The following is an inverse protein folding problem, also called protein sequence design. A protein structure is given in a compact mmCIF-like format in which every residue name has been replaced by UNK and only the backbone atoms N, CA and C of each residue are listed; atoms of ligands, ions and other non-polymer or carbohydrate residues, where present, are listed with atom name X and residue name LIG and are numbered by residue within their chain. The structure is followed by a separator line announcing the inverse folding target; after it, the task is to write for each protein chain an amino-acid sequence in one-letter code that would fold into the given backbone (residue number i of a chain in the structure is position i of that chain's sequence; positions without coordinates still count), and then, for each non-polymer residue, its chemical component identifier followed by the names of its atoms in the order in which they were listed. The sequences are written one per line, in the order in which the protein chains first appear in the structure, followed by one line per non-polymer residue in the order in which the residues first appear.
data_IF_657489649421
#
_entry.id   IF_657489649421
#
_cell.length_a   1.000
_cell.length_b   1.000
_cell.length_c   1.000
_cell.angle_alpha   90.00
_cell.angle_beta   90.00
_cell.angle_gamma   90.00
#
_symmetry.space_group_name_H-M   'P 1'
#
loop_
_entity.id
_entity.type
_entity.pdbx_description
1 polymer ?
#
# COMPACT_ATOMS: atom_id res chain seq x y z
N UNK A 1 26.86 -38.98 -34.82
CA UNK A 1 25.81 -39.76 -33.62
C UNK A 1 25.10 -38.95 -33.11
N UNK A 2 24.03 -38.00 -33.47
CA UNK A 2 23.25 -36.85 -32.74
C UNK A 2 22.60 -37.21 -31.67
N UNK A 3 22.98 -37.10 -30.38
CA UNK A 3 21.95 -37.03 -29.20
C UNK A 3 20.79 -35.92 -28.97
N UNK A 4 19.90 -36.18 -29.36
CA UNK A 4 18.51 -35.67 -28.88
C UNK A 4 18.34 -35.92 -27.39
N UNK A 5 18.95 -34.65 -26.63
CA UNK A 5 18.51 -34.23 -25.40
C UNK A 5 16.91 -33.63 -25.44
N UNK A 6 16.12 -34.85 -25.27
CA UNK A 6 14.81 -34.17 -24.41
C UNK A 6 14.75 -33.65 -23.59
N UNK A 7 15.04 -32.40 -23.19
CA UNK A 7 14.61 -31.92 -21.43
C UNK A 7 13.19 -32.28 -21.39
N UNK A 8 13.06 -32.94 -20.40
CA UNK A 8 11.66 -33.28 -19.87
C UNK A 8 11.06 -31.96 -19.20
N UNK A 9 10.26 -31.37 -19.95
CA UNK A 9 9.32 -30.52 -19.01
C UNK A 9 8.60 -31.37 -18.14
N UNK A 10 8.60 -30.68 -17.02
CA UNK A 10 8.12 -31.14 -15.59
C UNK A 10 6.52 -30.89 -16.69
N UNK A 11 5.84 -31.77 -16.41
CA UNK A 11 4.24 -31.56 -16.58
C UNK A 11 3.75 -30.97 -15.22
N UNK A 12 3.73 -29.33 -15.27
CA UNK A 12 2.72 -29.10 -14.45
C UNK A 12 2.06 -28.52 -15.28
N UNK A 13 0.49 -28.65 -14.55
CA UNK A 13 -0.81 -28.41 -15.03
C UNK A 13 -0.78 -27.17 -15.03
N UNK A 14 -1.53 -26.38 -16.08
CA UNK A 14 -1.93 -25.07 -16.28
C UNK A 14 -2.84 -24.49 -15.51
N UNK A 15 -2.71 -23.93 -14.49
CA UNK A 15 -2.75 -22.74 -13.60
C UNK A 15 -2.99 -23.10 -12.18
N UNK A 16 -1.82 -22.72 -11.08
CA UNK A 16 -1.81 -22.18 -10.54
C UNK A 16 -0.33 -22.08 -9.87
N UNK A 17 0.48 -21.23 -10.17
CA UNK A 17 1.29 -20.71 -9.04
C UNK A 17 0.80 -20.44 -7.64
N UNK A 18 2.00 -20.38 -6.61
CA UNK A 18 1.48 -20.35 -5.26
C UNK A 18 0.72 -18.72 -5.48
N UNK A 19 -0.62 -19.42 -4.90
CA UNK A 19 -1.41 -18.31 -4.90
C UNK A 19 -0.98 -17.19 -4.12
N UNK A 20 -0.87 -15.98 -4.22
CA UNK A 20 -0.25 -14.74 -3.29
C UNK A 20 -1.52 -14.68 -2.18
N UNK A 21 -1.01 -14.72 -0.96
CA UNK A 21 -1.49 -14.82 0.59
C UNK A 21 -1.54 -13.08 0.68
N UNK A 22 -2.68 -12.67 1.54
CA UNK A 22 -2.43 -11.39 1.84
C UNK A 22 -1.52 -11.39 2.60
N UNK A 23 -0.27 -11.73 3.69
CA UNK A 23 0.51 -11.68 4.36
C UNK A 23 1.81 -11.70 3.33
N UNK A 24 1.60 -12.11 2.11
CA UNK A 24 2.70 -12.19 1.26
C UNK A 24 2.51 -10.67 0.34
N UNK A 25 1.06 -10.15 -0.04
CA UNK A 25 0.82 -8.81 -0.40
C UNK A 25 1.59 -7.62 0.60
N UNK A 26 0.99 -8.04 2.05
CA UNK A 26 1.23 -6.88 3.01
C UNK A 26 2.86 -6.49 2.84
N UNK A 27 3.58 -7.75 2.79
CA UNK A 27 4.97 -7.84 2.91
C UNK A 27 5.90 -7.34 1.83
N UNK A 28 5.67 -7.36 0.29
CA UNK A 28 5.74 -6.76 -0.93
C UNK A 28 5.22 -4.67 -0.67
N UNK A 29 4.02 -4.99 -0.24
CA UNK A 29 3.57 -3.44 0.13
C UNK A 29 4.50 -2.77 1.01
N UNK A 30 4.80 -3.28 2.23
CA UNK A 30 5.15 -2.47 3.31
C UNK A 30 6.90 -2.59 2.94
N UNK A 31 7.39 -3.39 2.55
CA UNK A 31 9.36 -3.50 2.07
C UNK A 31 9.43 -2.64 1.17
N UNK A 32 8.75 -2.19 0.24
CA UNK A 32 8.76 -0.73 -0.47
C UNK A 32 8.71 0.53 -0.01
N UNK A 33 10.02 1.34 0.00
CA UNK A 33 9.63 2.25 0.79
C UNK A 33 9.06 3.92 0.26
N UNK A 34 8.62 3.85 -0.83
CA UNK A 34 7.88 4.98 -1.70
C UNK A 34 6.11 4.26 -1.42
N UNK A 35 5.69 3.05 -1.56
CA UNK A 35 4.42 2.51 -0.73
C UNK A 35 4.22 2.50 0.49
N UNK A 36 5.09 2.66 1.43
CA UNK A 36 5.09 2.10 2.42
C UNK A 36 5.12 3.94 3.50
N UNK A 37 5.48 4.88 2.58
CA UNK A 37 5.99 6.11 3.39
C UNK A 37 4.54 6.71 3.33
N UNK A 38 3.86 7.45 4.25
CA UNK A 38 2.85 8.29 4.54
C UNK A 38 3.22 9.44 3.79
N UNK A 39 1.96 10.01 3.22
CA UNK A 39 1.97 11.61 2.44
C UNK A 39 1.15 11.93 3.37
N UNK A 40 1.24 13.32 3.74
CA UNK A 40 0.40 14.23 4.08
C UNK A 40 -0.16 15.10 2.80
N UNK A 41 -1.29 15.05 2.15
CA UNK A 41 -2.30 15.84 1.65
C UNK A 41 -2.78 17.12 1.80
N UNK A 42 -1.91 18.43 1.74
CA UNK A 42 -3.30 19.52 2.09
C UNK A 42 -4.27 19.89 1.31
N UNK A 43 -5.26 20.10 2.38
CA UNK A 43 -6.55 20.66 1.40
C UNK A 43 -7.51 19.69 1.56
N UNK A 44 -7.00 18.27 1.85
CA UNK A 44 -8.53 17.27 2.04
C UNK A 44 -8.83 17.20 3.68
N UNK A 45 -10.03 17.44 3.53
CA UNK A 45 -10.81 17.57 4.45
C UNK A 45 -12.10 16.79 4.50
N UNK A 46 -11.96 16.00 3.87
CA UNK A 46 -13.39 14.64 4.02
C UNK A 46 -12.91 14.05 3.01
N UNK A 47 -13.53 12.73 2.95
CA UNK A 47 -12.96 11.07 2.54
C UNK A 47 -13.92 11.41 1.11
N UNK A 48 -14.22 11.87 -0.07
CA UNK A 48 -15.05 12.06 -0.45
C UNK A 48 -14.01 13.36 -1.50
N UNK A 49 -13.15 13.81 -0.81
CA UNK A 49 -12.01 14.51 -1.69
C UNK A 49 -11.14 13.73 -2.32
N UNK A 50 -11.02 12.56 -1.56
CA UNK A 50 -10.04 11.26 -1.79
C UNK A 50 -10.61 10.94 -3.20
N UNK A 51 -11.86 10.54 -3.07
CA UNK A 51 -11.87 10.20 -4.73
C UNK A 51 -11.56 10.69 -5.45
N UNK A 52 -10.69 11.73 -5.79
CA UNK A 52 -10.51 12.27 -6.98
C UNK A 52 -8.53 11.46 -7.02
N UNK A 53 -8.34 11.14 -5.63
CA UNK A 53 -6.83 10.61 -5.92
C UNK A 53 -6.94 9.71 -6.82
N UNK A 54 -5.41 9.71 -7.55
CA UNK A 54 -4.89 8.53 -8.28
C UNK A 54 -4.28 7.49 -7.46
N UNK A 55 -3.52 6.90 -8.27
CA UNK A 55 -2.96 5.70 -7.51
C UNK A 55 -2.05 5.80 -6.85
N UNK A 56 -1.25 6.73 -6.49
CA UNK A 56 -0.88 7.85 -5.28
C UNK A 56 -1.33 8.90 -4.76
N UNK A 57 -0.58 8.71 -3.22
CA UNK A 57 -0.56 8.43 -2.77
C UNK A 57 -1.05 6.69 -1.97
N UNK A 58 -0.29 5.82 -1.39
CA UNK A 58 -0.69 4.74 -0.83
C UNK A 58 -1.34 4.86 0.00
N UNK A 59 -0.72 5.62 1.14
CA UNK A 59 -0.86 5.74 2.74
C UNK A 59 -1.43 7.15 2.51
N UNK A 60 -2.07 7.72 3.13
CA UNK A 60 -1.82 9.74 3.04
C UNK A 60 -2.62 9.77 4.54
N UNK A 61 -2.35 11.28 4.70
CA UNK A 61 -2.62 11.45 6.34
C UNK A 61 -3.33 13.14 5.86
N UNK A 62 -4.68 13.44 6.26
CA UNK A 62 -5.11 13.95 5.91
C UNK A 62 -5.76 15.48 7.28
N UNK A 63 -6.67 16.07 6.81
CA UNK A 63 -7.45 16.58 8.66
C UNK A 63 -6.69 16.58 9.49
N UNK A 64 -5.27 17.67 9.34
CA UNK A 64 -4.13 18.01 10.95
C UNK A 64 -5.04 19.13 11.20
N UNK A 65 -4.93 18.79 12.83
CA UNK A 65 -5.38 19.87 13.49
C UNK A 65 -4.45 20.13 14.77
N UNK A 66 -3.76 20.83 14.08
CA UNK A 66 -2.19 21.35 15.38
C UNK A 66 -3.02 21.68 16.77
N UNK A 67 -3.75 22.38 16.87
CA UNK A 67 -4.99 22.86 18.29
C UNK A 67 -5.11 21.77 19.27
N UNK A 68 -5.98 20.71 18.41
CA UNK A 68 -6.36 19.17 18.76
C UNK A 68 -5.27 18.36 18.88
N UNK A 69 -4.10 18.56 18.18
CA UNK A 69 -3.00 17.61 17.75
C UNK A 69 -3.94 15.89 17.33
N UNK A 70 -4.84 16.20 16.52
CA UNK A 70 -5.18 15.54 15.82
C UNK A 70 -5.20 15.36 14.22
N UNK A 71 -5.50 14.18 13.78
CA UNK A 71 -4.71 13.62 12.49
C UNK A 71 -5.88 12.57 11.88
N UNK A 72 -5.90 12.33 10.74
CA UNK A 72 -6.87 10.99 9.68
C UNK A 72 -5.50 10.68 9.09
N UNK A 73 -5.81 9.43 9.21
CA UNK A 73 -5.08 8.60 8.37
C UNK A 73 -5.49 7.64 7.50
N UNK A 74 -5.59 7.28 6.27
CA UNK A 74 -6.14 6.45 5.64
C UNK A 74 -5.38 5.66 4.55
N UNK A 75 -6.08 4.57 3.51
CA UNK A 75 -5.69 3.93 2.75
C UNK A 75 -5.95 3.72 1.25
N UNK A 76 -5.32 4.36 0.45
CA UNK A 76 -5.87 4.31 -1.03
C UNK A 76 -6.52 2.79 -1.17
N UNK A 77 -7.65 2.68 -1.60
CA UNK A 77 -8.21 1.49 -2.05
C UNK A 77 -7.59 1.16 -3.63
N UNK A 78 -7.58 2.58 -3.97
CA UNK A 78 -7.37 2.31 -5.87
C UNK A 78 -6.10 1.73 -5.88
N UNK A 79 -5.35 1.82 -5.07
CA UNK A 79 -3.59 1.52 -5.48
C UNK A 79 -3.15 0.14 -4.81
N UNK A 80 -4.20 0.11 -3.75
CA UNK A 80 -4.35 -1.62 -3.19
C UNK A 80 -5.05 -2.39 -4.26
N UNK A 81 -5.98 -2.04 -4.93
CA UNK A 81 -6.47 -2.50 -5.84
C UNK A 81 -5.80 -3.35 -6.92
N UNK A 82 -5.54 -1.83 -7.77
CA UNK A 82 -4.12 -1.75 -8.67
C UNK A 82 -2.46 -2.46 -8.42
N UNK A 83 -2.40 -2.42 -6.92
CA UNK A 83 -1.12 -3.52 -6.89
C UNK A 83 -1.88 -4.76 -6.70
N UNK A 84 -3.11 -5.16 -6.34
CA UNK A 84 -3.15 -6.32 -6.19
C UNK A 84 -3.87 -7.45 -7.20
N UNK A 85 -4.58 -7.00 -8.38
CA UNK A 85 -4.92 -7.10 -9.59
C UNK A 85 -3.95 -8.14 -10.50
N UNK A 86 -2.58 -7.58 -10.29
CA UNK A 86 -1.52 -8.71 -10.92
C UNK A 86 -1.52 -10.08 -10.44
N UNK A 87 -1.64 -10.23 -9.19
CA UNK A 87 -1.61 -11.02 -8.14
C UNK A 87 -3.03 -12.24 -8.28
N UNK A 88 -4.10 -11.64 -8.28
CA UNK A 88 -5.24 -11.94 -7.71
C UNK A 88 -6.13 -11.18 -8.84
N UNK A 89 -6.97 -11.66 -9.93
CA UNK A 89 -7.81 -11.16 -10.39
C UNK A 89 -8.87 -10.78 -9.69
N UNK A 90 -9.94 -9.73 -9.98
CA UNK A 90 -11.01 -9.28 -9.28
C UNK A 90 -11.76 -9.92 -8.99
N UNK A 91 -12.43 -10.98 -9.92
CA UNK A 91 -13.10 -11.63 -10.72
C UNK A 91 -13.03 -13.00 -9.21
N UNK A 92 -11.44 -13.08 -8.90
CA UNK A 92 -11.57 -14.14 -7.51
C UNK A 92 -12.08 -13.90 -6.31
N UNK A 93 -12.87 -15.13 -5.93
CA UNK A 93 -13.13 -14.74 -4.70
C UNK A 93 -12.49 -14.53 -3.48
N UNK A 94 -11.14 -14.75 -3.62
CA UNK A 94 -10.06 -14.60 -2.46
C UNK A 94 -9.72 -12.76 -2.66
N UNK A 95 -9.88 -12.19 -4.16
CA UNK A 95 -9.17 -10.77 -3.86
C UNK A 95 -9.64 -9.97 -2.71
N UNK A 96 -11.49 -10.54 -2.61
CA UNK A 96 -11.97 -9.04 -1.98
C UNK A 96 -11.12 -9.27 -0.05
N UNK A 97 -11.18 -10.73 0.29
CA UNK A 97 -10.42 -11.11 1.73
C UNK A 97 -8.72 -10.15 1.97
N UNK A 98 -8.46 -10.71 0.56
CA UNK A 98 -6.97 -10.46 0.44
C UNK A 98 -6.72 -9.30 0.62
N UNK A 99 -7.62 -8.16 -0.24
CA UNK A 99 -7.54 -6.96 -0.34
C UNK A 99 -8.35 -5.79 0.70
N UNK A 100 -8.95 -6.79 1.87
CA UNK A 100 -9.47 -5.97 2.85
C UNK A 100 -8.65 -6.18 4.04
N UNK A 101 -8.14 -7.20 4.05
CA UNK A 101 -7.23 -7.54 5.26
C UNK A 101 -5.81 -6.71 4.62
N UNK A 102 -5.54 -6.79 3.85
CA UNK A 102 -4.38 -6.05 3.63
C UNK A 102 -4.30 -4.35 3.91
N UNK A 103 -5.54 -4.00 3.36
CA UNK A 103 -6.00 -2.68 4.11
C UNK A 103 -6.19 -2.26 5.50
N UNK A 104 -6.52 -3.53 6.38
CA UNK A 104 -6.52 -3.34 7.84
C UNK A 104 -5.34 -2.68 8.22
N UNK A 105 -4.42 -4.36 7.87
CA UNK A 105 -3.45 -4.75 8.27
C UNK A 105 -2.18 -3.36 7.77
N UNK A 106 -2.25 -2.56 7.13
CA UNK A 106 -1.72 -1.99 6.70
C UNK A 106 -1.93 -0.75 7.02
N UNK A 107 -3.27 -0.26 7.51
CA UNK A 107 -3.80 0.79 7.82
C UNK A 107 -3.62 1.02 10.21
N UNK A 108 -3.58 -0.10 10.32
CA UNK A 108 -2.85 -0.25 12.08
C UNK A 108 -1.63 -0.37 11.73
N UNK A 109 -0.77 -0.81 10.84
CA UNK A 109 0.54 -0.72 11.47
C UNK A 109 0.91 0.39 10.76
N UNK A 110 0.75 1.30 9.50
CA UNK A 110 0.70 2.92 9.71
C UNK A 110 0.97 3.90 10.06
N UNK A 111 -0.42 3.64 11.12
CA UNK A 111 -0.98 4.82 12.32
C UNK A 111 0.00 4.44 13.40
N UNK A 112 0.02 3.19 13.77
CA UNK A 112 0.99 2.49 15.05
C UNK A 112 2.67 3.73 14.93
N UNK A 113 3.15 3.31 13.69
CA UNK A 113 4.51 3.72 13.05
C UNK A 113 4.74 5.33 12.96
N UNK A 114 3.35 6.18 12.54
CA UNK A 114 3.15 7.32 12.41
C UNK A 114 2.48 8.35 14.03
N UNK A 115 2.01 7.53 14.65
CA UNK A 115 2.13 7.74 16.37
C UNK A 115 3.58 7.66 16.93
N UNK A 116 3.94 7.01 16.72
CA UNK A 116 5.18 6.87 17.60
C UNK A 116 6.93 7.43 16.94
N UNK A 117 6.48 8.19 15.82
CA UNK A 117 7.00 9.11 15.27
C UNK A 117 6.83 10.28 15.72
N UNK A 118 5.41 10.46 15.10
CA UNK A 118 4.75 11.74 17.09
C UNK A 118 5.76 12.27 17.45
N UNK A 119 5.35 10.69 18.91
CA UNK A 119 5.89 11.05 19.70
C UNK A 119 7.06 11.00 20.13
N UNK A 120 8.26 10.52 19.51
CA UNK A 120 9.46 10.54 19.37
C UNK A 120 10.24 11.82 19.31
N UNK A 121 9.29 12.53 18.27
CA UNK A 121 10.05 13.91 17.64
C UNK A 121 9.07 15.19 18.11
N UNK A 122 7.87 15.16 19.15
CA UNK A 122 7.16 16.11 18.78
C UNK A 122 6.52 17.09 18.00
N UNK A 123 6.95 16.21 16.50
CA UNK A 123 6.36 17.12 15.20
C UNK A 123 4.66 16.24 14.67
N UNK A 124 4.08 17.57 14.19
CA UNK A 124 2.46 16.79 13.53
C UNK A 124 3.27 16.39 12.59
N UNK A 125 2.19 15.38 11.84
CA UNK A 125 2.38 14.63 10.83
C UNK A 125 2.39 15.83 9.10
N UNK A 126 1.91 16.38 9.47
CA UNK A 126 1.88 18.04 8.30
C UNK A 126 3.09 18.44 8.06
N UNK A 127 4.50 18.08 9.23
CA UNK A 127 5.74 18.40 9.15
C UNK A 127 6.69 17.60 9.09
N UNK A 128 6.18 16.41 9.14
CA UNK A 128 6.92 14.69 9.48
C UNK A 128 6.73 14.68 8.07
N UNK A 129 5.80 14.54 7.16
CA UNK A 129 5.48 13.57 5.65
C UNK A 129 4.96 15.16 5.15
N UNK A 130 5.15 15.91 5.10
CA UNK A 130 4.70 16.86 3.91
C UNK A 130 5.12 16.50 2.66
N UNK A 131 5.06 16.53 1.75
CA UNK A 131 5.87 16.08 0.76
C UNK A 131 6.08 17.21 -0.63
N UNK A 132 7.81 17.03 -0.51
CA UNK A 132 8.49 18.05 -1.39
C UNK A 132 9.04 17.57 -2.23
N UNK A 133 7.92 17.99 -3.53
CA UNK A 133 8.20 17.65 -5.06
C UNK A 133 9.49 17.66 -5.12
N UNK A 134 10.39 17.92 -4.70
CA UNK A 134 12.17 17.85 -5.10
C UNK A 134 12.37 16.15 -4.70
N UNK A 135 11.88 15.78 -3.84
CA UNK A 135 12.36 14.25 -3.42
C UNK A 135 11.70 12.81 -4.53
N UNK A 136 10.78 13.58 -5.91
CA UNK A 136 10.75 13.06 -6.62
C UNK A 136 11.66 12.60 -7.92
N UNK A 137 13.14 13.15 -8.01
CA UNK A 137 13.95 13.55 -8.71
C UNK A 137 15.77 12.83 -8.26
N UNK A 138 15.78 12.05 -7.32
CA UNK A 138 16.84 11.23 -6.90
C UNK A 138 16.29 9.82 -7.61
#
# INVERSE_FOLDING_TARGET
MFGFFKKKKPDAEPGQGPRLTANQFIALTLSDEKLSMPVYLPGIRSEAECDELGLWPLIYIWNVDRTAGTFSLSINGKAIAHLLEPFVPREEPAYVEIRDEAMKVISEASTRSVLATIEKTGLMPDVLFAYHAEDAQQ
#
